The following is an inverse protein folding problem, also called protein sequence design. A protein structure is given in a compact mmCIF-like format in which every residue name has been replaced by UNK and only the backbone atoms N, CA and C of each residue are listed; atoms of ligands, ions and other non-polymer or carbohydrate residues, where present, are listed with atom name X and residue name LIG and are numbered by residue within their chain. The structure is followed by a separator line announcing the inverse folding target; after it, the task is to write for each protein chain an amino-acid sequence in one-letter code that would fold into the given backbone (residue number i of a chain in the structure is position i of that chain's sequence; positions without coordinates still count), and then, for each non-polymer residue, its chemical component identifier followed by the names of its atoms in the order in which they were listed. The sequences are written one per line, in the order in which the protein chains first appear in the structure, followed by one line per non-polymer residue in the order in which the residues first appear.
data_IF_616778155265
#
_entry.id   IF_616778155265
#
_cell.length_a   1.000
_cell.length_b   1.000
_cell.length_c   1.000
_cell.angle_alpha   90.00
_cell.angle_beta   90.00
_cell.angle_gamma   90.00
#
_symmetry.space_group_name_H-M   'P 1'
#
loop_
_entity.id
_entity.type
_entity.pdbx_description
1 polymer ?
#
# COMPACT_ATOMS: atom_id res chain seq x y z
N UNK A 1 3.09 -12.97 13.03
CA UNK A 1 1.85 -13.19 13.17
C UNK A 1 0.40 -12.75 11.48
N UNK A 2 1.51 -13.12 10.53
CA UNK A 2 0.72 -13.21 9.74
C UNK A 2 -0.34 -13.89 8.92
N UNK A 3 0.06 -15.54 9.95
CA UNK A 3 -1.02 -16.34 9.70
C UNK A 3 -2.14 -16.06 10.38
N UNK A 4 -2.39 -15.08 11.25
CA UNK A 4 -3.39 -14.58 12.15
C UNK A 4 -4.10 -14.23 11.48
N UNK A 5 -3.49 -12.81 10.47
CA UNK A 5 -4.30 -12.07 9.73
C UNK A 5 -4.84 -12.93 8.67
N UNK A 6 -3.81 -13.51 7.95
CA UNK A 6 -4.54 -14.29 6.97
C UNK A 6 -6.01 -15.27 7.27
N UNK A 7 -6.00 -15.83 8.68
CA UNK A 7 -7.25 -16.56 9.34
C UNK A 7 -8.32 -15.54 9.34
N UNK A 8 -8.14 -13.78 10.51
CA UNK A 8 -8.82 -13.53 10.58
C UNK A 8 -9.61 -12.97 9.02
N UNK A 9 -8.95 -12.88 7.93
CA UNK A 9 -9.22 -11.97 6.59
C UNK A 9 -9.86 -13.43 6.07
N UNK A 10 -9.58 -14.22 6.13
CA UNK A 10 -10.29 -16.02 5.55
C UNK A 10 -11.63 -15.88 6.54
N UNK A 11 -11.90 -15.62 7.83
CA UNK A 11 -13.43 -15.10 8.65
C UNK A 11 -13.58 -14.45 7.96
N UNK A 12 -13.76 -13.06 7.74
CA UNK A 12 -14.64 -11.62 7.07
C UNK A 12 -14.54 -12.40 5.74
N UNK A 13 -14.06 -12.68 4.85
CA UNK A 13 -14.10 -13.88 3.65
C UNK A 13 -15.54 -14.36 3.67
N UNK A 14 -15.35 -15.45 3.90
CA UNK A 14 -16.78 -16.06 4.58
C UNK A 14 -17.92 -15.59 4.79
N UNK A 15 -18.10 -14.34 5.62
CA UNK A 15 -18.92 -13.35 6.36
C UNK A 15 -19.45 -12.55 5.12
N UNK A 16 -18.48 -12.10 4.08
CA UNK A 16 -18.57 -11.58 2.51
C UNK A 16 -19.59 -12.18 1.60
N UNK A 17 -19.02 -13.50 1.56
CA UNK A 17 -19.41 -14.65 1.01
C UNK A 17 -20.88 -14.93 1.47
N UNK A 18 -21.33 -15.30 2.41
CA UNK A 18 -22.56 -15.72 2.89
C UNK A 18 -23.77 -14.20 3.01
N UNK A 19 -23.10 -13.26 3.21
CA UNK A 19 -24.00 -11.78 2.68
C UNK A 19 -24.33 -11.81 1.81
N UNK A 20 -23.12 -12.00 0.66
CA UNK A 20 -23.31 -12.02 -0.58
C UNK A 20 -24.24 -12.70 -1.33
N UNK A 21 -24.33 -14.02 -0.78
CA UNK A 21 -25.30 -15.30 -1.52
C UNK A 21 -26.93 -15.00 -1.12
N UNK A 22 -26.75 -14.49 0.14
CA UNK A 22 -27.91 -14.05 0.94
C UNK A 22 -28.77 -12.56 0.40
N UNK A 23 -27.90 -12.11 -0.45
CA UNK A 23 -28.27 -10.83 -0.78
C UNK A 23 -28.68 -11.16 -2.36
N UNK A 24 -28.05 -11.88 -3.38
CA UNK A 24 -28.35 -12.27 -4.42
C UNK A 24 -29.72 -13.19 -4.53
N UNK A 25 -29.90 -13.87 -3.28
CA UNK A 25 -31.28 -14.38 -3.13
C UNK A 25 -32.88 -13.49 -3.02
N UNK A 26 -31.98 -12.45 -1.91
CA UNK A 26 -33.37 -11.90 -1.59
C UNK A 26 -33.25 -10.05 -2.81
N UNK A 27 -32.86 -10.81 -3.78
CA UNK A 27 -33.03 -10.07 -5.05
C UNK A 27 -32.45 -8.58 -4.84
N UNK A 28 -31.65 -7.93 -3.82
CA UNK A 28 -31.25 -6.39 -3.32
C UNK A 28 -30.46 -6.04 -3.87
N UNK A 29 -30.75 -5.11 -5.18
CA UNK A 29 -30.33 -3.87 -5.78
C UNK A 29 -28.71 -3.64 -5.09
N UNK A 30 -28.58 -2.94 -4.43
CA UNK A 30 -28.15 -1.51 -3.59
C UNK A 30 -26.85 -2.51 -2.56
N UNK A 31 -26.07 -2.46 -3.28
CA UNK A 31 -24.59 -2.71 -2.56
C UNK A 31 -24.40 -1.96 -1.06
N UNK A 32 -24.53 -2.37 -0.09
CA UNK A 32 -24.29 -1.37 1.17
C UNK A 32 -22.75 -1.15 1.61
N UNK A 33 -22.84 -0.50 2.76
CA UNK A 33 -21.34 0.30 3.29
C UNK A 33 -20.89 -0.91 4.25
N UNK A 34 -21.76 -1.91 4.30
CA UNK A 34 -21.54 -3.22 5.10
C UNK A 34 -20.67 -4.47 4.20
N UNK A 35 -20.69 -4.59 2.92
CA UNK A 35 -20.63 -5.39 2.09
C UNK A 35 -19.28 -4.73 1.49
N UNK A 36 -19.20 -3.60 1.37
CA UNK A 36 -17.68 -2.69 1.07
C UNK A 36 -17.08 -3.17 2.47
N UNK A 37 -17.04 -2.80 3.52
CA UNK A 37 -16.51 -2.70 4.88
C UNK A 37 -15.69 -4.39 4.55
N UNK A 38 -16.63 -5.12 4.45
CA UNK A 38 -16.14 -6.42 4.58
C UNK A 38 -15.40 -7.34 3.43
N UNK A 39 -15.60 -6.81 2.20
CA UNK A 39 -14.58 -6.34 0.96
C UNK A 39 -13.40 -5.99 1.43
N UNK A 40 -13.28 -4.84 1.67
CA UNK A 40 -11.92 -3.88 1.98
C UNK A 40 -11.60 -4.96 3.13
N UNK A 41 -11.86 -5.45 4.31
CA UNK A 41 -11.15 -6.42 5.22
C UNK A 41 -10.75 -7.35 4.49
N UNK A 42 -11.78 -8.13 4.00
CA UNK A 42 -10.91 -9.85 3.30
C UNK A 42 -9.96 -9.67 2.31
N UNK A 43 -10.15 -7.98 1.54
CA UNK A 43 -8.45 -8.33 0.93
C UNK A 43 -7.27 -7.20 1.99
N UNK A 44 -7.45 -6.33 2.71
CA UNK A 44 -6.80 -6.23 3.24
C UNK A 44 -6.07 -7.27 4.31
N UNK A 45 -6.73 -8.06 4.88
CA UNK A 45 -6.28 -8.44 6.01
C UNK A 45 -5.58 -9.42 5.58
N UNK A 46 -5.54 -10.84 4.40
CA UNK A 46 -4.57 -11.47 3.94
C UNK A 46 -3.32 -10.86 3.09
N UNK A 47 -3.44 -9.93 2.53
CA UNK A 47 -2.66 -9.14 2.10
C UNK A 47 -1.27 -8.73 2.70
N UNK A 48 -1.96 -8.29 4.05
CA UNK A 48 -1.38 -7.87 5.23
C UNK A 48 -0.44 -8.84 5.75
N UNK A 49 -1.17 -10.33 5.82
CA UNK A 49 -0.77 -11.48 6.43
C UNK A 49 0.27 -12.13 5.41
N UNK A 50 0.04 -11.88 4.09
CA UNK A 50 1.14 -12.03 3.19
C UNK A 50 2.82 -11.64 3.66
N UNK A 51 2.47 -9.96 3.38
CA UNK A 51 3.58 -8.86 3.44
C UNK A 51 4.38 -9.33 4.64
N UNK A 52 4.09 -9.40 6.03
CA UNK A 52 4.45 -9.64 7.41
C UNK A 52 4.80 -11.25 7.18
N UNK A 53 4.38 -11.84 6.45
CA UNK A 53 5.11 -13.27 6.46
C UNK A 53 6.42 -13.59 5.65
N UNK A 54 6.29 -12.58 4.49
CA UNK A 54 7.03 -12.35 3.11
C UNK A 54 8.37 -11.56 4.09
N UNK A 55 8.30 -10.93 4.58
CA UNK A 55 9.36 -10.09 5.48
C UNK A 55 10.27 -10.36 6.86
N UNK A 56 9.72 -11.40 7.18
CA UNK A 56 10.25 -12.03 8.57
C UNK A 56 11.43 -12.93 8.22
N UNK A 57 12.49 -12.68 9.73
CA UNK A 57 13.70 -13.50 9.08
C UNK A 57 13.86 -14.96 8.55
N UNK A 58 12.86 -15.41 8.56
CA UNK A 58 12.18 -16.91 8.13
C UNK A 58 10.80 -16.68 7.87
N UNK A 59 10.81 -16.82 5.96
CA UNK A 59 10.18 -16.70 5.21
C UNK A 59 9.09 -18.02 6.03
N UNK A 60 7.97 -17.68 6.35
CA UNK A 60 6.78 -19.01 6.38
C UNK A 60 6.42 -19.15 5.20
N UNK A 61 5.67 -20.56 4.64
CA UNK A 61 5.21 -20.63 3.38
C UNK A 61 4.08 -20.90 4.11
N UNK A 62 3.43 -21.01 5.11
CA UNK A 62 1.79 -20.54 5.44
C UNK A 62 0.90 -19.72 4.98
N UNK A 63 1.16 -18.57 5.41
CA UNK A 63 0.37 -17.61 5.09
C UNK A 63 0.73 -17.01 3.79
N UNK A 64 1.54 -17.73 2.94
CA UNK A 64 1.39 -17.42 1.61
C UNK A 64 0.48 -18.75 1.07
N UNK A 65 0.63 -19.57 1.02
CA UNK A 65 -0.72 -20.68 0.73
C UNK A 65 -1.74 -20.46 1.11
N UNK A 66 -2.17 -19.85 2.64
CA UNK A 66 -3.36 -19.60 3.09
C UNK A 66 -3.93 -18.65 2.47
N UNK A 67 -3.17 -17.24 2.12
CA UNK A 67 -3.54 -16.28 1.28
C UNK A 67 -4.04 -16.60 -0.15
N UNK A 68 -3.48 -17.53 -0.71
CA UNK A 68 -3.56 -18.00 -2.19
C UNK A 68 -5.16 -18.54 -2.38
N UNK A 69 -5.21 -19.51 -1.22
CA UNK A 69 -6.24 -20.34 -1.14
C UNK A 69 -7.57 -19.62 -0.82
N UNK A 70 -7.59 -18.50 0.01
CA UNK A 70 -8.29 -17.62 0.19
C UNK A 70 -8.84 -16.69 -1.03
N UNK A 71 -7.56 -16.22 -1.70
CA UNK A 71 -8.01 -15.57 -3.11
C UNK A 71 -8.84 -16.34 -3.97
N UNK A 72 -8.61 -17.60 -4.65
CA UNK A 72 -9.12 -18.66 -5.25
C UNK A 72 -10.55 -18.95 -4.69
N UNK A 73 -10.86 -19.38 -3.79
CA UNK A 73 -12.18 -19.28 -3.24
C UNK A 73 -12.68 -18.09 -3.83
N UNK A 74 -12.65 -17.12 -3.16
CA UNK A 74 -12.94 -15.57 -3.57
C UNK A 74 -13.63 -15.30 -5.21
N UNK A 75 -12.81 -15.77 -6.02
CA UNK A 75 -12.49 -16.28 -7.53
C UNK A 75 -13.93 -16.84 -7.92
N UNK A 76 -13.59 -18.21 -7.49
CA UNK A 76 -14.53 -19.05 -7.64
C UNK A 76 -15.94 -18.62 -7.34
N UNK A 77 -16.13 -18.21 -6.31
CA UNK A 77 -17.39 -18.15 -5.98
C UNK A 77 -18.29 -16.86 -6.43
N UNK A 78 -17.03 -15.82 -6.42
CA UNK A 78 -17.19 -14.85 -7.50
C UNK A 78 -17.93 -14.92 -9.18
N UNK A 79 -17.27 -15.97 -9.33
CA UNK A 79 -17.89 -16.64 -11.12
C UNK A 79 -18.76 -17.23 -10.83
N UNK A 80 -19.48 -17.75 -9.96
CA UNK A 80 -20.65 -18.67 -9.42
C UNK A 80 -21.69 -17.25 -8.88
N UNK A 81 -21.57 -16.17 -8.67
CA UNK A 81 -22.69 -15.17 -8.41
C UNK A 81 -22.22 -14.85 -9.50
N UNK A 82 -21.64 -13.89 -10.75
CA UNK A 82 -21.74 -13.85 -11.77
C UNK A 82 -22.53 -14.60 -13.11
N UNK A 83 -22.47 -15.39 -12.70
CA UNK A 83 -22.87 -16.56 -13.29
C UNK A 83 -24.35 -17.00 -13.11
N UNK A 84 -24.84 -16.45 -11.90
CA UNK A 84 -26.21 -16.59 -11.32
C UNK A 84 -26.89 -14.64 -11.47
N UNK A 85 -26.14 -13.95 -11.56
CA UNK A 85 -26.66 -13.04 -11.95
C UNK A 85 -26.43 -12.74 -13.73
N UNK A 86 -25.79 -13.58 -14.17
CA UNK A 86 -26.20 -12.96 -16.09
C UNK A 86 -27.61 -13.63 -16.18
N UNK A 87 -28.25 -14.30 -16.01
CA UNK A 87 -29.67 -14.83 -15.54
C UNK A 87 -30.40 -13.85 -15.39
N UNK A 88 -30.23 -12.54 -14.85
CA UNK A 88 -31.04 -11.60 -14.35
C UNK A 88 -30.86 -10.33 -15.27
N UNK A 89 -31.84 -9.14 -15.57
CA UNK A 89 -31.70 -8.04 -16.20
C UNK A 89 -30.91 -7.10 -15.49
N UNK A 90 -30.27 -7.23 -14.26
CA UNK A 90 -29.61 -6.71 -13.53
C UNK A 90 -27.84 -6.06 -14.52
N UNK A 91 -27.96 -4.55 -14.89
CA UNK A 91 -26.78 -4.86 -15.86
C UNK A 91 -25.90 -4.98 -14.73
N UNK A 92 -25.01 -5.67 -15.39
CA UNK A 92 -22.88 -6.28 -15.24
C UNK A 92 -22.34 -5.05 -14.43
N UNK A 93 -22.70 -3.76 -15.08
CA UNK A 93 -21.94 -2.91 -14.21
C UNK A 93 -22.10 -2.75 -12.58
N UNK A 94 -22.86 -3.49 -12.04
CA UNK A 94 -23.36 -3.17 -10.69
C UNK A 94 -23.28 -4.80 -10.31
N UNK A 95 -22.47 -5.93 -11.00
CA UNK A 95 -22.25 -7.33 -10.88
C UNK A 95 -21.38 -7.25 -9.43
N UNK A 96 -22.28 -7.77 -8.05
CA UNK A 96 -21.45 -7.90 -6.80
C UNK A 96 -20.75 -9.37 -7.18
N UNK A 97 -20.34 -10.10 -8.00
CA UNK A 97 -19.80 -11.54 -8.37
C UNK A 97 -18.25 -10.98 -8.73
N UNK A 98 -18.36 -9.26 -10.21
CA UNK A 98 -17.34 -8.80 -10.84
C UNK A 98 -16.53 -8.33 -9.25
N UNK A 99 -17.22 -7.69 -8.44
CA UNK A 99 -16.43 -7.46 -7.30
C UNK A 99 -15.69 -8.07 -6.76
N UNK A 100 -16.01 -9.47 -6.37
CA UNK A 100 -15.73 -10.09 -5.49
C UNK A 100 -14.35 -11.15 -6.21
N UNK A 101 -14.62 -11.40 -7.45
CA UNK A 101 -13.84 -11.67 -8.42
C UNK A 101 -12.39 -10.70 -8.32
N UNK A 102 -12.75 -9.30 -8.59
CA UNK A 102 -11.70 -8.66 -8.58
C UNK A 102 -10.92 -8.55 -7.41
N UNK A 103 -11.41 -8.50 -5.86
CA UNK A 103 -10.59 -8.85 -4.63
C UNK A 103 -10.04 -10.23 -4.67
N UNK A 104 -10.72 -11.26 -5.14
CA UNK A 104 -10.05 -12.28 -5.02
C UNK A 104 -8.61 -12.45 -5.97
N UNK A 105 -8.67 -12.25 -6.85
CA UNK A 105 -7.88 -11.51 -7.74
C UNK A 105 -6.64 -10.77 -7.40
N UNK A 106 -7.03 -10.01 -7.10
CA UNK A 106 -5.99 -8.90 -6.45
C UNK A 106 -5.56 -9.69 -5.11
N UNK A 107 -5.85 -10.67 -4.19
CA UNK A 107 -5.41 -11.75 -3.06
C UNK A 107 -4.60 -12.43 -3.31
N UNK A 108 -4.70 -12.73 -4.29
CA UNK A 108 -4.12 -14.73 -5.34
C UNK A 108 -2.58 -13.00 -6.13
N UNK A 109 -3.07 -12.18 -6.53
CA UNK A 109 -2.07 -11.75 -7.77
C UNK A 109 -0.75 -11.09 -6.09
N UNK A 110 -1.18 -10.89 -4.98
CA UNK A 110 -0.32 -10.42 -4.02
C UNK A 110 0.68 -11.56 -3.80
N UNK A 111 0.09 -12.64 -3.52
CA UNK A 111 0.72 -13.96 -3.17
C UNK A 111 2.43 -14.27 -4.10
N UNK A 112 2.22 -13.56 -5.06
CA UNK A 112 3.14 -13.76 -6.58
C UNK A 112 4.16 -12.24 -6.47
N UNK A 113 3.20 -10.71 -6.07
CA UNK A 113 4.10 -10.12 -6.32
C UNK A 113 5.06 -9.60 -5.02
N UNK A 114 4.74 -9.72 -4.01
CA UNK A 114 5.25 -9.58 -2.48
C UNK A 114 6.58 -9.89 -2.39
N UNK A 115 6.57 -11.57 -2.72
CA UNK A 115 7.59 -12.21 -2.04
C UNK A 115 8.89 -12.00 -3.64
N UNK A 116 8.13 -11.51 -4.54
CA UNK A 116 9.50 -10.97 -5.52
C UNK A 116 9.41 -9.62 -5.38
N UNK A 117 8.80 -8.87 -5.24
CA UNK A 117 8.86 -7.27 -4.49
C UNK A 117 9.79 -6.97 -3.18
N UNK A 118 9.79 -7.94 -2.00
CA UNK A 118 10.54 -8.17 -1.09
C UNK A 118 12.26 -8.73 -1.15
N UNK A 119 11.85 -9.63 -2.17
CA UNK A 119 13.69 -10.35 -2.36
C UNK A 119 14.13 -9.17 -3.26
N UNK A 120 13.41 -8.98 -4.65
CA UNK A 120 14.21 -8.50 -6.14
C UNK A 120 14.43 -6.62 -5.77
N UNK A 121 13.20 -6.12 -4.97
CA UNK A 121 13.36 -4.73 -4.97
C UNK A 121 14.07 -3.93 -2.77
N UNK A 122 13.16 -4.59 -2.38
CA UNK A 122 13.27 -3.99 -0.94
C UNK A 122 14.79 -4.32 0.04
N UNK A 123 15.03 -6.09 -0.12
CA UNK A 123 16.02 -6.33 0.60
C UNK A 123 17.17 -5.71 -0.07
N UNK A 124 17.38 -5.59 -1.39
CA UNK A 124 18.72 -4.77 -2.03
C UNK A 124 18.89 -3.46 -1.58
N UNK A 125 17.71 -2.64 -1.89
CA UNK A 125 17.43 -1.44 -1.07
C UNK A 125 18.12 -1.07 -0.38
N UNK A 126 17.33 -1.58 1.27
CA UNK A 126 18.03 -1.42 2.53
C UNK A 126 19.44 -2.04 2.40
N UNK A 127 20.11 -2.76 2.38
CA UNK A 127 21.18 -3.42 1.92
C UNK A 127 22.46 -2.29 1.57
N UNK A 128 21.86 -1.74 0.62
CA UNK A 128 22.84 -0.42 -0.08
C UNK A 128 22.58 0.83 0.96
N UNK A 129 21.56 0.73 1.90
CA UNK A 129 22.10 1.82 3.19
C UNK A 129 23.39 1.47 4.25
N UNK A 130 24.45 1.81 3.57
CA UNK A 130 25.19 1.56 4.76
C UNK A 130 25.33 2.31 5.95
N UNK A 131 25.21 1.58 7.00
CA UNK A 131 25.28 2.18 8.59
C UNK A 131 26.46 3.17 8.45
N UNK A 132 25.83 4.39 8.57
CA UNK A 132 26.83 5.44 9.04
C UNK A 132 27.67 4.30 10.36
N UNK A 133 28.80 4.25 10.57
CA UNK A 133 29.15 3.56 11.76
C UNK A 133 29.96 4.47 12.74
N UNK A 134 28.93 5.07 13.57
CA UNK A 134 29.36 6.09 14.27
C UNK A 134 30.08 5.53 15.52
N UNK A 135 30.41 4.83 15.88
CA UNK A 135 31.93 3.98 16.34
C UNK A 135 33.36 4.21 15.76
N UNK A 136 33.05 5.10 14.15
CA UNK A 136 34.38 5.19 13.03
C UNK A 136 34.76 6.96 13.83
N UNK A 137 33.77 7.65 14.31
CA UNK A 137 33.60 8.92 14.54
C UNK A 137 34.29 9.12 15.69
N UNK A 138 34.19 8.12 16.49
CA UNK A 138 34.64 7.82 18.16
C UNK A 138 36.13 8.07 18.01
N UNK A 139 36.88 9.39 17.61
CA UNK A 139 38.65 9.64 18.14
C UNK A 139 38.50 9.87 19.77
N UNK A 140 39.29 8.46 19.85
CA UNK A 140 39.17 8.19 21.54
C UNK A 140 40.50 9.68 22.31
N UNK A 141 40.06 10.04 23.04
CA UNK A 141 41.06 10.64 23.30
C UNK A 141 41.94 10.12 24.34
N UNK A 142 43.20 9.65 23.50
CA UNK A 142 44.66 9.74 24.38
C UNK A 142 45.10 11.21 25.30
N UNK A 143 44.66 11.34 26.48
CA UNK A 143 45.39 11.68 27.48
C UNK A 143 47.04 11.34 27.33
N UNK A 144 47.44 12.71 26.80
CA UNK A 144 49.04 12.99 27.71
C UNK A 144 49.26 14.39 27.06
N UNK A 145 49.85 15.15 28.19
CA UNK A 145 50.46 16.49 28.23
C UNK A 145 51.27 17.19 27.21
N UNK A 146 51.52 18.39 27.71
CA UNK A 146 51.74 19.50 26.71
C UNK A 146 53.48 19.38 26.11
N UNK A 147 53.30 19.93 24.83
CA UNK A 147 54.24 20.22 24.40
C UNK A 147 54.36 21.10 23.12
N UNK A 148 55.15 22.47 23.24
CA UNK A 148 54.27 23.65 22.78
C UNK A 148 54.28 23.97 20.98
N UNK A 149 53.19 24.63 20.45
CA UNK A 149 52.90 24.83 19.56
C UNK A 149 54.16 25.50 18.39
N UNK A 150 54.08 25.00 17.31
CA UNK A 150 54.41 25.79 16.32
C UNK A 150 53.95 24.72 15.07
N UNK A 151 52.53 25.09 14.25
CA UNK A 151 52.22 24.53 13.12
C UNK A 151 52.15 26.02 12.05
N UNK A 152 52.59 26.04 11.45
CA UNK A 152 52.73 27.08 10.44
C UNK A 152 51.11 26.80 9.36
N UNK A 153 50.59 27.90 8.93
CA UNK A 153 49.44 28.02 8.32
C UNK A 153 49.20 28.00 7.06
N UNK A 154 48.69 27.08 6.25
CA UNK A 154 48.59 26.57 4.83
C UNK A 154 47.22 27.69 4.73
N UNK A 155 47.59 28.82 3.74
CA UNK A 155 46.36 29.65 3.50
C UNK A 155 44.83 29.11 3.03
N UNK A 156 43.99 29.51 3.65
CA UNK A 156 42.93 28.70 2.83
C UNK A 156 42.23 29.54 1.79
N UNK A 157 42.94 28.58 0.00
CA UNK A 157 41.85 29.34 -0.80
C UNK A 157 40.66 30.05 -0.21
N UNK A 158 40.06 31.27 -0.21
CA UNK A 158 38.25 31.33 -0.41
C UNK A 158 37.73 30.78 -1.49
N UNK A 159 36.91 29.60 -1.56
CA UNK A 159 36.06 29.00 -2.45
C UNK A 159 34.57 30.12 -2.07
N UNK A 160 34.10 30.66 -3.25
CA UNK A 160 33.19 31.76 -2.98
C UNK A 160 31.89 31.27 -2.80
N UNK A 161 31.16 31.30 -1.68
CA UNK A 161 29.60 31.40 -1.65
C UNK A 161 28.63 31.59 -2.60
N UNK A 162 28.01 30.83 -3.60
CA UNK A 162 26.86 30.97 -3.73
C UNK A 162 25.93 32.39 -3.47
N UNK A 163 25.96 33.14 -3.98
CA UNK A 163 24.59 34.05 -3.62
C UNK A 163 23.65 33.27 -3.97
N UNK A 164 22.74 32.99 -3.47
CA UNK A 164 21.18 32.16 -3.93
C UNK A 164 19.93 33.69 -3.89
N UNK A 165 20.19 34.09 -5.63
CA UNK A 165 19.21 35.19 -5.94
C UNK A 165 17.77 34.40 -5.51
N UNK A 166 16.87 34.86 -4.80
CA UNK A 166 15.48 34.48 -4.75
C UNK A 166 15.09 35.57 -5.55
N UNK A 167 14.61 35.11 -6.66
CA UNK A 167 13.56 35.61 -8.08
C UNK A 167 12.35 35.59 -6.80
N UNK A 168 11.69 36.78 -7.08
CA UNK A 168 10.29 37.01 -6.34
C UNK A 168 9.62 35.72 -7.10
N UNK A 169 8.47 35.10 -6.71
CA UNK A 169 7.60 34.43 -6.37
C UNK A 169 6.03 35.37 -7.13
N UNK A 170 5.64 35.32 -8.63
CA UNK A 170 4.16 36.24 -8.55
C UNK A 170 3.54 35.69 -7.98
N UNK A 171 2.87 36.49 -6.70
CA UNK A 171 1.43 36.70 -6.29
C UNK A 171 0.38 36.33 -7.40
N UNK A 172 0.18 35.63 -7.87
CA UNK A 172 -0.93 35.13 -8.10
C UNK A 172 -2.82 36.24 -7.30
N UNK A 173 -3.01 37.38 -7.90
CA UNK A 173 -4.04 37.98 -7.58
C UNK A 173 -5.01 37.09 -7.70
N UNK A 174 -6.57 36.83 -6.96
CA UNK A 174 -7.41 35.70 -7.41
C UNK A 174 -8.40 36.43 -7.95
N UNK A 175 -8.49 37.10 -9.28
CA UNK A 175 -9.79 37.58 -10.01
C UNK A 175 -11.04 36.61 -9.94
N UNK A 176 -12.06 37.28 -9.14
CA UNK A 176 -13.40 36.68 -8.92
C UNK A 176 -13.76 37.05 -10.51
N UNK A 177 -14.05 36.13 -11.11
CA UNK A 177 -14.74 36.17 -12.18
C UNK A 177 -16.09 36.04 -11.83
N UNK A 178 -17.30 36.84 -11.63
CA UNK A 178 -18.07 37.24 -11.90
C UNK A 178 -19.02 36.65 -12.97
N UNK A 179 -19.68 35.08 -12.14
CA UNK A 179 -20.30 34.36 -13.11
C UNK A 179 -21.90 34.96 -13.16
N UNK A 180 -22.13 35.91 -14.68
CA UNK A 180 -23.21 36.50 -14.67
C UNK A 180 -24.44 35.50 -15.56
N UNK A 181 -25.13 34.62 -14.72
CA UNK A 181 -26.79 34.35 -15.71
C UNK A 181 -27.31 34.83 -16.31
N UNK A 182 -26.90 34.59 -17.49
CA UNK A 182 -28.48 35.11 -18.39
C UNK A 182 -29.75 34.32 -18.81
N UNK A 183 -30.85 34.54 -17.64
CA UNK A 183 -31.84 33.89 -18.07
C UNK A 183 -32.77 34.22 -19.54
N UNK A 184 -32.46 33.49 -20.24
CA UNK A 184 -33.67 33.71 -21.51
C UNK A 184 -34.65 32.82 -21.01
N UNK A 185 -35.88 33.91 -21.11
CA UNK A 185 -37.17 33.40 -21.17
C UNK A 185 -37.59 33.67 -22.21
N UNK A 186 -38.18 32.31 -23.09
CA UNK A 186 -39.38 32.00 -24.05
C UNK A 186 -40.34 31.54 -23.28
#
# INVERSE_FOLDING_TARGET
MGLLLVLAGALFALLFILITIIRTLRHSPKITFVELLLAFLTALLPLAGVIEGSMGDTPAPQPLRMGMLVGAVLVVVGIVIVVLELRREQKLKQSRGIFSIGIGALVVLSTFTVPITSEKILLPALATVTPIDVAALQTTPTQDGPTRTATLIPSVTATPTPTITRTPRPTGTATATLFVFVTSTE
#
